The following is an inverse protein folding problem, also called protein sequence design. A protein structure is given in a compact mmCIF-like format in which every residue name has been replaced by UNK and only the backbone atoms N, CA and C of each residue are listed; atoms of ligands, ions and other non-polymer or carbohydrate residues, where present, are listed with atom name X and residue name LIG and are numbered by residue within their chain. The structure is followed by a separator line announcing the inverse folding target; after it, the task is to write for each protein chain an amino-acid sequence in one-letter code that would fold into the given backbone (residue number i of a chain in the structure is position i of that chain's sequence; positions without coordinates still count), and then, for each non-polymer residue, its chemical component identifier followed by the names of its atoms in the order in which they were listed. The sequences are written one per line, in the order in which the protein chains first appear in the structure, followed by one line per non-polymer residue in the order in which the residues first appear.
data_IF_396053416567
#
_entry.id   IF_396053416567
#
_cell.length_a   1.000
_cell.length_b   1.000
_cell.length_c   1.000
_cell.angle_alpha   90.00
_cell.angle_beta   90.00
_cell.angle_gamma   90.00
#
_symmetry.space_group_name_H-M   'P 1'
#
loop_
_entity.id
_entity.type
_entity.pdbx_description
1 polymer ?
#
# COMPACT_ATOMS: atom_id res chain seq x y z
N UNK A 1 -19.39 4.37 19.64
CA UNK A 1 -17.99 4.20 19.40
C UNK A 1 -17.44 5.62 18.80
N UNK A 2 -16.66 6.01 18.75
CA UNK A 2 -15.61 6.66 18.21
C UNK A 2 -15.53 6.51 16.63
N UNK A 3 -14.95 7.35 15.48
CA UNK A 3 -14.68 7.36 14.42
C UNK A 3 -15.54 6.27 13.66
N UNK A 4 -16.79 6.39 14.04
CA UNK A 4 -17.57 5.53 13.03
C UNK A 4 -17.88 3.33 13.25
N UNK A 5 -16.56 3.21 14.08
CA UNK A 5 -16.17 1.94 14.35
C UNK A 5 -15.57 1.15 13.67
N UNK A 6 -15.39 1.88 12.67
CA UNK A 6 -14.59 1.05 11.31
C UNK A 6 -13.24 0.29 11.68
N UNK A 7 -12.65 -0.81 10.99
CA UNK A 7 -11.60 -1.11 11.26
C UNK A 7 -10.29 -0.07 10.46
N UNK A 8 -9.45 0.15 11.63
CA UNK A 8 -8.61 1.26 11.13
C UNK A 8 -7.20 0.03 10.89
N UNK A 9 -6.91 0.95 9.76
CA UNK A 9 -5.62 -0.51 8.72
C UNK A 9 -4.25 0.04 9.41
N UNK A 10 -3.92 1.48 9.56
CA UNK A 10 -2.67 2.15 9.55
C UNK A 10 -2.41 1.76 11.22
N UNK A 11 -1.81 3.41 12.13
CA UNK A 11 -1.35 2.81 13.54
C UNK A 11 -1.76 1.86 14.51
N UNK A 12 -3.31 1.61 14.52
CA UNK A 12 -3.69 1.41 15.46
C UNK A 12 -3.27 -0.40 15.16
N UNK A 13 -3.32 -0.58 13.90
CA UNK A 13 -2.64 -2.39 13.49
C UNK A 13 -1.25 -2.49 13.79
N UNK A 14 -0.29 -1.30 13.27
CA UNK A 14 1.14 -1.16 13.54
C UNK A 14 1.31 -1.74 14.91
N UNK A 15 0.34 -0.69 16.03
CA UNK A 15 0.81 -0.79 17.82
C UNK A 15 0.59 -2.16 17.89
N UNK A 16 0.00 -3.42 17.65
CA UNK A 16 -0.75 -4.42 18.12
C UNK A 16 -0.03 -5.39 17.26
N UNK A 17 0.46 -5.42 16.11
CA UNK A 17 0.83 -6.27 15.44
C UNK A 17 2.96 -6.77 15.14
N UNK A 18 3.19 -5.09 14.86
CA UNK A 18 4.89 -5.31 15.47
C UNK A 18 5.37 -6.24 16.77
N UNK A 19 5.10 -5.85 17.76
CA UNK A 19 5.14 -6.27 18.53
C UNK A 19 5.06 -8.14 19.10
N UNK A 20 3.83 -8.60 18.65
CA UNK A 20 3.68 -9.81 18.22
C UNK A 20 4.83 -10.54 17.48
N UNK A 21 5.54 -9.51 16.36
CA UNK A 21 6.71 -10.53 15.42
C UNK A 21 7.87 -10.74 16.25
N UNK A 22 7.82 -9.69 16.84
CA UNK A 22 9.13 -9.29 18.01
C UNK A 22 9.10 -10.58 19.16
N UNK A 23 8.32 -10.73 19.62
CA UNK A 23 7.75 -11.82 20.40
C UNK A 23 7.93 -13.20 20.03
N UNK A 24 7.49 -13.47 18.88
CA UNK A 24 7.46 -14.87 17.90
C UNK A 24 6.08 -15.60 18.18
N UNK A 25 4.80 -13.90 18.25
CA UNK A 25 3.80 -15.04 18.88
C UNK A 25 2.99 -14.96 16.96
N UNK A 26 3.47 -15.65 16.73
CA UNK A 26 3.37 -15.25 14.66
C UNK A 26 2.03 -15.80 14.01
N UNK A 27 1.39 -17.06 14.97
CA UNK A 27 0.20 -17.62 15.31
C UNK A 27 -0.79 -16.07 15.18
N UNK A 28 -1.01 -15.07 15.89
CA UNK A 28 -1.99 -14.50 16.20
C UNK A 28 -1.70 -13.22 15.14
N UNK A 29 -0.61 -13.41 14.51
CA UNK A 29 -0.68 -12.35 13.22
C UNK A 29 -1.19 -12.60 12.21
N UNK A 30 -1.49 -14.43 12.03
CA UNK A 30 -1.83 -15.03 10.59
C UNK A 30 -3.67 -14.48 10.67
N UNK A 31 -4.49 -14.15 11.83
CA UNK A 31 -5.88 -13.68 11.32
C UNK A 31 -5.74 -12.59 10.50
N UNK A 32 -5.09 -11.39 10.95
CA UNK A 32 -4.94 -10.25 10.21
C UNK A 32 -4.73 -10.34 8.61
N UNK A 33 -3.40 -11.28 7.98
CA UNK A 33 -2.98 -11.94 6.95
C UNK A 33 -4.26 -12.26 6.24
N UNK A 34 -4.86 -13.13 6.97
CA UNK A 34 -6.01 -13.84 6.12
C UNK A 34 -7.01 -12.94 5.86
N UNK A 35 -7.71 -11.98 6.63
CA UNK A 35 -8.27 -10.95 6.57
C UNK A 35 -8.29 -9.98 5.49
N UNK A 36 -7.08 -9.63 5.16
CA UNK A 36 -6.65 -9.25 3.84
C UNK A 36 -6.72 -9.73 2.38
N UNK A 37 -5.93 -10.96 2.97
CA UNK A 37 -6.23 -12.15 1.64
C UNK A 37 -7.53 -12.44 1.16
N UNK A 38 -8.24 -12.35 2.08
CA UNK A 38 -9.99 -12.82 1.88
C UNK A 38 -10.56 -11.55 1.43
N UNK A 39 -10.29 -10.36 1.24
CA UNK A 39 -10.48 -9.13 1.01
C UNK A 39 -9.91 -8.85 -0.37
N UNK A 40 -8.75 -9.62 -0.82
CA UNK A 40 -7.94 -9.26 -1.97
C UNK A 40 -8.76 -9.00 -3.16
N UNK A 41 -9.97 -9.81 -3.18
CA UNK A 41 -10.77 -9.96 -4.90
C UNK A 41 -11.24 -8.74 -4.83
N UNK A 42 -12.16 -8.61 -3.65
CA UNK A 42 -12.66 -6.72 -3.49
C UNK A 42 -11.55 -5.60 -3.92
N UNK A 43 -10.57 -5.78 -3.61
CA UNK A 43 -9.44 -4.50 -3.49
C UNK A 43 -9.49 -4.73 -5.23
N UNK A 44 -9.53 -5.75 -5.66
CA UNK A 44 -8.38 -5.75 -6.91
C UNK A 44 -9.68 -5.01 -8.08
N UNK A 45 -10.85 -5.75 -7.82
CA UNK A 45 -12.73 -4.84 -8.03
C UNK A 45 -12.63 -3.51 -8.10
N UNK A 46 -12.25 -3.16 -6.76
CA UNK A 46 -12.43 -1.52 -6.64
C UNK A 46 -11.77 -1.05 -7.42
N UNK A 47 -10.64 -1.00 -7.50
CA UNK A 47 -9.56 -0.64 -8.29
C UNK A 47 -9.74 -0.41 -10.08
N UNK A 48 -10.23 -1.66 -10.26
CA UNK A 48 -10.59 -1.81 -11.50
C UNK A 48 -11.63 -0.91 -12.02
N UNK A 49 -12.77 -1.22 -10.84
CA UNK A 49 -13.81 -0.22 -11.48
C UNK A 49 -13.63 1.26 -11.32
N UNK A 50 -12.89 2.15 -10.18
CA UNK A 50 -12.73 3.19 -10.71
C UNK A 50 -11.75 3.70 -11.27
N UNK A 51 -10.56 2.91 -11.39
CA UNK A 51 -9.53 3.60 -11.90
C UNK A 51 -8.75 3.03 -13.47
N UNK A 52 -9.61 1.65 -13.40
CA UNK A 52 -9.38 0.86 -14.94
C UNK A 52 -7.61 0.03 -15.00
N UNK A 53 -7.50 0.06 -13.89
CA UNK A 53 -6.06 -0.61 -13.53
C UNK A 53 -6.14 -1.93 -12.80
N UNK A 54 -4.99 -2.67 -12.80
CA UNK A 54 -4.89 -3.48 -11.54
C UNK A 54 -4.21 -3.04 -10.63
N UNK A 55 -4.00 -4.17 -9.24
CA UNK A 55 -3.94 -3.93 -8.47
C UNK A 55 -4.13 -3.69 -7.11
N UNK A 56 -4.54 -4.42 -5.68
CA UNK A 56 -4.98 -3.96 -4.82
C UNK A 56 -4.57 -2.78 -3.53
N UNK A 57 -5.53 -1.52 -3.22
CA UNK A 57 -5.44 -1.31 -2.62
C UNK A 57 -6.52 -1.08 -1.36
N UNK A 58 -5.93 -0.73 -0.17
CA UNK A 58 -6.90 -0.55 0.83
C UNK A 58 -7.20 0.78 1.70
N UNK A 59 -7.76 1.66 1.84
CA UNK A 59 -7.87 2.81 2.91
C UNK A 59 -7.71 2.75 4.37
N UNK A 60 -7.43 3.93 4.54
CA UNK A 60 -6.98 3.80 6.32
C UNK A 60 -8.38 2.90 7.13
N UNK A 61 -9.60 3.15 6.41
CA UNK A 61 -10.29 2.73 7.24
C UNK A 61 -11.32 1.73 6.35
N UNK A 62 -11.63 0.69 6.78
CA UNK A 62 -12.71 -0.32 5.84
C UNK A 62 -13.48 -1.04 6.62
N UNK A 63 -14.54 -1.70 6.12
CA UNK A 63 -14.99 -2.74 6.18
C UNK A 63 -14.81 -4.58 6.22
N UNK A 64 -15.49 -5.14 6.96
CA UNK A 64 -14.85 -6.64 6.90
C UNK A 64 -14.82 -7.14 5.60
N UNK A 65 -15.61 -6.79 4.51
CA UNK A 65 -15.31 -6.93 3.60
C UNK A 65 -14.10 -6.63 2.32
N UNK A 66 -13.62 -5.65 3.05
CA UNK A 66 -11.98 -4.55 2.52
C UNK A 66 -12.40 -3.72 1.69
N UNK A 67 -13.34 -3.18 1.71
CA UNK A 67 -13.88 -2.21 1.32
C UNK A 67 -13.99 -0.65 2.50
N UNK A 68 -14.20 0.47 1.85
CA UNK A 68 -13.78 1.42 2.67
C UNK A 68 -14.84 1.82 3.47
N UNK A 69 -15.08 2.47 4.42
CA UNK A 69 -16.07 2.45 5.43
C UNK A 69 -17.70 3.03 4.82
N UNK A 70 -18.63 2.30 5.10
CA UNK A 70 -20.07 3.16 4.56
C UNK A 70 -19.26 4.92 4.83
N UNK A 71 -19.51 5.51 5.53
CA UNK A 71 -19.40 6.90 5.64
C UNK A 71 -18.31 7.49 4.25
N UNK A 72 -17.31 6.97 3.74
CA UNK A 72 -16.54 7.05 2.53
C UNK A 72 -17.45 7.13 1.23
N UNK A 73 -18.63 5.77 1.04
CA UNK A 73 -19.44 5.28 0.00
C UNK A 73 -20.75 6.32 0.16
N UNK A 74 -21.55 6.33 1.68
CA UNK A 74 -22.51 6.47 1.69
C UNK A 74 -23.47 7.78 0.96
N UNK A 75 -24.64 8.22 1.93
CA UNK A 75 -25.59 8.87 1.65
C UNK A 75 -24.93 10.16 1.14
N UNK A 76 -24.28 10.57 1.97
CA UNK A 76 -23.72 11.86 2.26
C UNK A 76 -22.46 12.31 1.88
N UNK A 77 -21.52 11.20 0.55
CA UNK A 77 -20.23 11.06 0.01
C UNK A 77 -21.08 12.67 -0.85
N UNK A 78 -19.80 13.99 -0.76
CA UNK A 78 -19.91 15.10 -1.69
C UNK A 78 -19.69 14.38 -3.60
N UNK A 79 -20.78 14.98 -4.24
CA UNK A 79 -20.92 14.16 -5.43
C UNK A 79 -19.72 14.99 -6.11
N UNK A 80 -18.91 15.87 -5.61
CA UNK A 80 -17.55 16.47 -6.54
C UNK A 80 -16.21 15.91 -6.01
N UNK A 81 -16.41 14.68 -4.84
CA UNK A 81 -15.50 13.76 -5.04
C UNK A 81 -15.39 12.60 -5.53
N UNK A 82 -14.28 12.25 -6.37
CA UNK A 82 -13.49 11.02 -7.45
C UNK A 82 -14.19 9.69 -6.71
N UNK A 83 -14.97 9.06 -7.35
CA UNK A 83 -15.20 7.54 -7.12
C UNK A 83 -13.67 7.08 -6.73
N UNK A 84 -13.86 6.13 -5.84
CA UNK A 84 -13.09 5.48 -5.21
C UNK A 84 -11.80 6.10 -3.69
N UNK A 85 -11.74 7.51 -3.85
CA UNK A 85 -10.80 8.10 -2.96
C UNK A 85 -11.89 8.52 -1.66
N UNK A 86 -11.43 8.26 -0.60
CA UNK A 86 -12.00 8.88 1.21
C UNK A 86 -12.64 10.11 1.19
N UNK A 87 -13.40 10.21 1.81
CA UNK A 87 -13.72 11.72 2.17
C UNK A 87 -12.94 12.24 2.95
N UNK A 88 -12.10 11.81 4.09
CA UNK A 88 -10.97 12.62 5.21
C UNK A 88 -10.04 12.64 3.88
N UNK A 89 -10.23 14.14 3.59
CA UNK A 89 -9.02 14.71 3.02
C UNK A 89 -7.62 14.42 3.39
N UNK A 90 -7.19 14.08 4.74
CA UNK A 90 -6.30 13.86 5.30
C UNK A 90 -5.39 12.05 4.93
N UNK A 91 -6.16 11.78 4.89
CA UNK A 91 -5.95 10.19 4.37
C UNK A 91 -6.92 9.56 3.23
N UNK A 92 -6.92 10.56 2.27
CA UNK A 92 -7.72 10.56 1.10
C UNK A 92 -6.53 9.39 -0.03
N UNK A 93 -5.20 9.90 -0.04
CA UNK A 93 -4.32 9.13 -0.67
C UNK A 93 -3.54 8.32 0.00
N UNK A 94 -3.99 7.91 1.28
CA UNK A 94 -3.48 7.35 1.83
C UNK A 94 -3.19 5.74 1.72
N UNK A 95 -2.41 4.96 0.92
CA UNK A 95 -2.04 3.86 0.36
C UNK A 95 -1.17 2.87 1.54
N UNK A 96 0.00 3.45 1.94
CA UNK A 96 0.97 3.05 1.95
C UNK A 96 0.89 2.16 3.09
N UNK A 97 -0.11 2.48 3.80
CA UNK A 97 -0.91 1.07 4.91
C UNK A 97 -0.75 -0.09 4.99
N UNK A 98 -0.83 -0.55 3.14
CA UNK A 98 -1.53 -1.58 2.62
C UNK A 98 0.82 -2.24 2.62
N UNK A 99 0.98 -1.24 2.52
CA UNK A 99 2.67 -2.22 2.33
C UNK A 99 2.87 -2.62 3.83
N UNK A 100 2.26 -1.72 5.05
CA UNK A 100 2.72 -2.29 6.09
C UNK A 100 2.87 -3.48 6.11
N UNK A 101 1.47 -4.19 6.41
CA UNK A 101 1.27 -5.66 6.46
C UNK A 101 1.31 -6.47 5.46
N UNK A 102 1.78 -6.03 4.37
CA UNK A 102 2.68 -6.86 3.52
C UNK A 102 4.65 -6.88 3.77
N UNK A 103 5.01 -6.08 4.54
CA UNK A 103 6.28 -6.17 5.44
C UNK A 103 5.95 -6.93 6.23
N UNK A 104 5.26 -6.90 7.03
CA UNK A 104 4.61 -7.70 8.27
C UNK A 104 4.87 -9.68 8.02
N UNK A 105 4.40 -9.50 6.44
CA UNK A 105 4.16 -11.37 6.01
C UNK A 105 5.63 -11.06 5.91
N UNK A 106 6.19 -10.72 4.99
CA UNK A 106 7.63 -10.97 4.88
C UNK A 106 8.83 -11.30 5.88
N UNK A 107 8.40 -10.04 7.46
CA UNK A 107 9.19 -10.15 8.36
C UNK A 107 8.94 -11.61 9.14
N UNK A 108 7.56 -12.47 8.48
CA UNK A 108 7.28 -13.55 9.45
C UNK A 108 7.98 -14.69 9.02
N UNK A 109 8.61 -15.07 7.62
CA UNK A 109 9.10 -15.24 7.12
C UNK A 109 10.49 -15.32 7.15
N UNK A 110 11.26 -13.77 7.31
CA UNK A 110 12.44 -13.66 7.53
C UNK A 110 12.93 -14.26 9.36
N UNK A 111 11.80 -13.87 10.29
CA UNK A 111 12.53 -14.19 11.62
C UNK A 111 11.92 -15.55 11.94
N UNK A 112 11.03 -16.77 11.03
CA UNK A 112 10.54 -17.42 11.55
C UNK A 112 10.92 -18.45 10.28
N UNK A 113 10.99 -18.27 9.45
CA UNK A 113 11.27 -19.62 7.89
C UNK A 113 9.35 -19.95 7.69
N UNK A 114 8.30 -19.10 8.03
CA UNK A 114 7.59 -19.24 7.96
C UNK A 114 7.21 -19.42 6.55
N UNK A 115 6.11 -20.54 5.85
CA UNK A 115 5.56 -20.13 4.23
C UNK A 115 4.89 -19.13 4.46
N UNK A 116 5.42 -18.16 3.32
CA UNK A 116 4.36 -16.93 3.36
C UNK A 116 3.69 -17.52 1.47
N UNK A 117 3.75 -18.40 0.53
CA UNK A 117 3.20 -18.59 -0.51
C UNK A 117 1.75 -18.60 -0.55
N UNK A 118 0.87 -18.59 0.42
CA UNK A 118 -0.57 -18.15 0.44
C UNK A 118 -0.78 -17.17 0.43
N UNK A 119 0.26 -15.68 0.98
CA UNK A 119 -0.21 -14.30 0.51
C UNK A 119 1.02 -13.72 -0.38
N UNK A 120 1.48 -14.64 -0.79
CA UNK A 120 2.11 -14.33 -2.30
C UNK A 120 1.47 -13.26 -3.40
N UNK A 121 -0.03 -13.53 -3.32
CA UNK A 121 -0.60 -13.47 -4.49
C UNK A 121 -1.54 -11.07 -3.94
N UNK A 122 -1.68 -11.61 -2.54
CA UNK A 122 -1.86 -10.20 -1.32
C UNK A 122 -0.55 -9.04 -1.84
N UNK A 123 1.06 -9.52 -1.75
CA UNK A 123 1.88 -8.81 -1.64
C UNK A 123 2.23 -8.44 -3.10
N UNK A 124 1.84 -8.74 -3.94
CA UNK A 124 2.37 -8.73 -5.46
C UNK A 124 1.26 -7.78 -6.00
N UNK A 125 -0.01 -8.21 -5.50
CA UNK A 125 -1.11 -7.54 -5.78
C UNK A 125 -1.54 -5.80 -5.47
N UNK A 126 -0.52 -5.29 -4.11
CA UNK A 126 -0.11 -4.17 -3.41
C UNK A 126 0.35 -3.57 -4.03
N UNK A 127 1.47 -4.36 -4.28
CA UNK A 127 3.01 -3.26 -5.25
C UNK A 127 2.38 -2.58 -6.70
N UNK A 128 1.48 -4.06 -7.06
CA UNK A 128 1.03 -3.56 -8.67
C UNK A 128 0.38 -2.32 -8.97
N UNK A 129 -0.48 -2.47 -7.77
CA UNK A 129 -1.32 -1.28 -7.44
C UNK A 129 -0.68 -0.06 -7.16
N UNK A 130 0.54 0.19 -6.47
CA UNK A 130 1.51 1.44 -6.85
C UNK A 130 1.97 1.81 -8.17
N UNK A 131 2.75 0.96 -8.83
CA UNK A 131 3.07 1.14 -10.21
C UNK A 131 1.80 1.90 -10.93
N UNK A 132 0.96 0.74 -11.10
CA UNK A 132 -0.18 1.23 -12.01
C UNK A 132 -0.87 2.75 -11.90
N UNK A 133 -1.40 2.86 -10.42
CA UNK A 133 -2.22 3.50 -9.83
C UNK A 133 -1.30 5.10 -9.75
N UNK A 134 0.12 5.12 -9.74
CA UNK A 134 1.08 6.66 -9.98
C UNK A 134 0.93 6.69 -11.57
N UNK A 135 1.44 5.71 -12.35
CA UNK A 135 1.32 6.24 -13.49
C UNK A 135 -0.11 6.99 -14.22
N UNK A 136 -1.27 5.63 -13.84
CA UNK A 136 -2.79 6.21 -13.94
C UNK A 136 -2.76 7.90 -13.51
N UNK A 137 -2.56 8.35 -12.46
CA UNK A 137 -2.65 9.47 -12.47
C UNK A 137 -1.90 10.90 -12.50
N UNK A 138 -0.70 10.26 -12.91
CA UNK A 138 0.73 11.12 -14.05
C UNK A 138 -0.54 11.82 -15.01
N UNK A 139 -1.25 10.54 -16.16
CA UNK A 139 -1.59 10.52 -17.07
C UNK A 139 -2.93 10.98 -17.13
N UNK A 140 -3.01 10.86 -16.24
CA UNK A 140 -4.90 11.81 -15.59
C UNK A 140 -4.69 13.68 -15.56
N UNK A 141 -3.40 13.54 -15.45
CA UNK A 141 -2.75 15.48 -14.80
C UNK A 141 -2.40 15.45 -16.42
N UNK A 142 -2.57 14.54 -17.71
CA UNK A 142 -1.74 14.86 -18.45
C UNK A 142 -0.32 15.13 -18.96
N UNK A 143 0.36 14.66 -17.76
CA UNK A 143 1.84 14.27 -17.32
C UNK A 143 2.02 13.02 -18.06
N UNK A 144 3.44 12.99 -18.43
CA UNK A 144 4.20 11.28 -18.64
C UNK A 144 3.98 10.60 -17.13
N UNK A 145 3.77 9.28 -17.38
CA UNK A 145 3.26 8.09 -16.30
C UNK A 145 5.06 7.86 -15.56
N UNK A 146 6.22 8.40 -16.33
CA UNK A 146 7.51 8.57 -15.63
C UNK A 146 8.09 10.05 -15.46
N UNK A 147 8.85 9.91 -14.78
CA UNK A 147 9.64 11.64 -14.59
C UNK A 147 10.98 11.56 -15.90
N UNK A 148 11.77 12.38 -15.63
CA UNK A 148 12.91 12.43 -16.47
C UNK A 148 13.64 11.44 -16.47
N UNK A 149 13.99 11.12 -15.25
CA UNK A 149 14.69 9.81 -14.50
C UNK A 149 14.17 8.63 -14.88
N UNK A 150 12.90 8.64 -15.39
CA UNK A 150 12.95 7.05 -15.85
C UNK A 150 12.14 6.51 -13.97
N UNK A 151 11.63 7.58 -12.67
CA UNK A 151 10.98 7.13 -11.81
C UNK A 151 9.15 7.66 -11.57
N UNK A 152 8.90 6.62 -11.02
CA UNK A 152 7.34 7.21 -10.54
C UNK A 152 7.07 8.30 -9.94
N UNK A 153 5.93 9.02 -10.63
CA UNK A 153 5.37 10.41 -9.45
C UNK A 153 4.78 10.15 -8.81
N UNK A 154 4.70 9.54 -7.76
CA UNK A 154 3.89 9.56 -6.66
C UNK A 154 3.16 11.06 -5.95
N UNK A 155 1.91 11.38 -6.65
CA UNK A 155 1.65 12.21 -6.60
C UNK A 155 -0.23 12.25 -7.23
N UNK A 156 -0.99 12.48 -6.45
CA UNK A 156 -1.26 12.64 -5.21
C UNK A 156 -0.82 11.58 -4.20
N UNK A 157 -0.38 12.30 -3.00
CA UNK A 157 -0.06 11.13 -1.92
C UNK A 157 -0.68 12.03 -0.91
N UNK A 158 -0.75 10.79 0.35
CA UNK A 158 -0.62 11.63 1.98
C UNK A 158 0.43 10.60 2.62
N UNK A 159 0.93 11.71 2.98
CA UNK A 159 2.50 11.53 4.02
C UNK A 159 1.81 11.54 5.31
N UNK A 160 1.64 10.12 5.65
CA UNK A 160 0.81 9.53 7.11
C UNK A 160 -0.97 10.38 6.89
N UNK A 161 -1.88 10.74 8.42
CA UNK A 161 -2.33 12.00 8.43
C UNK A 161 -2.29 13.11 8.45
N UNK A 162 -0.62 13.56 8.08
CA UNK A 162 -0.13 14.87 8.67
C UNK A 162 -0.16 15.36 7.25
N UNK A 163 0.11 15.07 5.95
CA UNK A 163 0.18 15.67 4.81
C UNK A 163 -0.46 15.07 4.00
N UNK A 164 -1.40 16.31 3.98
CA UNK A 164 -2.19 15.94 2.37
C UNK A 164 -1.96 16.29 1.22
N UNK A 165 -1.54 16.07 -0.04
CA UNK A 165 -1.40 16.16 -1.67
C UNK A 165 -0.23 16.32 -1.39
N UNK A 166 0.88 15.30 -0.68
CA UNK A 166 2.04 14.87 -0.93
C UNK A 166 2.73 14.48 -1.95
N UNK A 167 3.73 15.40 -2.67
CA UNK A 167 5.09 14.96 -3.56
C UNK A 167 5.47 14.03 -3.00
N UNK A 168 5.91 12.74 -3.35
CA UNK A 168 6.84 11.48 -3.82
C UNK A 168 7.12 11.34 -1.69
N UNK A 169 6.06 10.86 -1.06
CA UNK A 169 6.63 10.67 0.10
C UNK A 169 7.14 10.06 0.70
N UNK A 170 7.93 10.21 1.61
CA UNK A 170 9.31 9.71 2.22
C UNK A 170 8.78 8.44 2.82
N UNK A 171 7.46 8.56 3.37
CA UNK A 171 7.12 6.92 3.94
C UNK A 171 6.74 6.29 3.39
N UNK A 172 6.04 6.46 2.10
CA UNK A 172 5.73 5.56 0.71
C UNK A 172 6.99 5.30 0.38
N UNK A 173 7.93 6.10 -0.40
CA UNK A 173 9.14 5.84 -0.92
C UNK A 173 9.64 4.29 0.02
N UNK A 174 9.93 4.97 1.23
CA UNK A 174 10.31 3.78 1.99
C UNK A 174 10.08 2.11 2.56
N UNK A 175 8.50 2.83 1.77
CA UNK A 175 7.62 1.46 2.46
C UNK A 175 7.83 0.45 1.24
N UNK A 176 7.92 1.65 0.26
CA UNK A 176 7.87 0.52 -1.48
C UNK A 176 9.13 0.13 -1.47
N UNK A 177 10.06 0.43 -1.11
CA UNK A 177 11.84 0.16 -1.15
C UNK A 177 12.31 -1.30 -0.56
N UNK A 178 11.39 -1.18 0.97
CA UNK A 178 11.38 -1.86 2.37
C UNK A 178 11.02 -3.61 1.20
N UNK A 179 9.44 -3.35 1.20
CA UNK A 179 8.83 -4.39 0.88
C UNK A 179 9.25 -5.03 -0.78
N UNK A 180 9.47 -4.30 -1.67
CA UNK A 180 10.03 -4.79 -2.86
C UNK A 180 11.61 -5.46 -2.49
N UNK A 181 12.61 -4.95 -1.59
CA UNK A 181 13.79 -5.52 -1.04
C UNK A 181 13.70 -6.64 0.08
N UNK A 182 12.28 -7.00 0.26
CA UNK A 182 11.99 -8.07 1.32
C UNK A 182 11.71 -9.37 0.12
N UNK A 183 10.27 -8.86 -1.05
CA UNK A 183 9.92 -9.77 -1.90
C UNK A 183 11.30 -9.87 -2.87
N UNK A 184 11.89 -9.67 -3.19
CA UNK A 184 12.99 -9.76 -3.93
C UNK A 184 14.43 -10.71 -3.48
N UNK A 185 14.11 -10.68 -2.01
CA UNK A 185 15.44 -11.32 -1.65
C UNK A 185 14.56 -12.60 -0.49
N UNK A 186 13.46 -12.83 -0.90
CA UNK A 186 12.94 -13.92 -0.84
C UNK A 186 13.45 -15.42 -1.57
N UNK A 187 13.40 -16.78 -1.41
CA UNK A 187 14.26 -17.65 -2.26
C UNK A 187 13.22 -17.51 -3.50
N UNK A 188 13.98 -18.06 -4.42
CA UNK A 188 13.68 -17.94 -6.14
C UNK A 188 11.93 -19.01 -6.62
N UNK A 189 11.30 -19.67 -5.29
CA UNK A 189 9.81 -20.64 -5.06
C UNK A 189 9.03 -19.40 -5.09
N UNK A 190 9.20 -18.35 -4.80
CA UNK A 190 8.41 -17.35 -4.42
C UNK A 190 7.80 -16.57 -5.58
N UNK A 191 8.66 -16.05 -6.52
CA UNK A 191 8.66 -15.36 -7.76
C UNK A 191 9.07 -15.96 -8.84
N UNK A 192 8.65 -16.23 -9.53
CA UNK A 192 8.99 -16.70 -11.48
C UNK A 192 9.87 -15.54 -11.79
N UNK A 193 10.78 -15.75 -12.81
CA UNK A 193 11.49 -15.10 -13.66
C UNK A 193 11.07 -13.96 -14.25
N UNK A 194 9.82 -14.35 -14.85
CA UNK A 194 9.15 -13.22 -15.00
C UNK A 194 8.82 -12.09 -14.32
N UNK A 195 7.91 -12.70 -13.15
CA UNK A 195 7.89 -11.77 -11.92
C UNK A 195 9.13 -10.82 -11.32
N UNK A 196 10.24 -11.67 -11.10
CA UNK A 196 11.41 -11.19 -10.51
C UNK A 196 11.44 -10.26 -11.19
N UNK A 197 11.84 -10.10 -12.51
CA UNK A 197 12.26 -9.23 -13.59
C UNK A 197 11.02 -7.66 -13.28
N UNK A 198 9.93 -8.22 -13.50
CA UNK A 198 8.57 -7.27 -13.37
C UNK A 198 9.10 -6.33 -11.68
N UNK A 199 9.45 -6.94 -10.98
CA UNK A 199 9.45 -6.22 -9.59
C UNK A 199 10.82 -5.47 -9.30
N UNK A 200 12.22 -6.03 -10.19
CA UNK A 200 12.88 -5.44 -10.10
C UNK A 200 13.23 -4.14 -10.91
N UNK A 201 12.25 -4.18 -11.90
CA UNK A 201 12.09 -2.91 -12.69
C UNK A 201 11.16 -2.35 -12.05
N UNK A 202 10.24 -2.24 -11.23
CA UNK A 202 8.94 -1.33 -10.33
C UNK A 202 10.40 -1.17 -9.38
N UNK A 203 10.93 -1.67 -8.49
CA UNK A 203 12.27 -1.10 -7.58
C UNK A 203 12.76 -0.22 -8.29
N UNK A 204 13.46 -0.47 -9.59
CA UNK A 204 14.01 1.25 -10.66
C UNK A 204 13.31 2.12 -10.87
N UNK A 205 12.48 2.02 -10.59
CA UNK A 205 11.19 2.77 -11.07
C UNK A 205 11.16 4.04 -9.67
N UNK A 206 11.08 3.24 -8.15
CA UNK A 206 10.90 3.84 -7.13
C UNK A 206 11.73 5.37 -6.97
N UNK A 207 11.44 6.17 -6.64
CA UNK A 207 12.46 7.33 -6.62
C UNK A 207 13.39 7.75 -5.37
N UNK A 208 14.61 8.18 -5.14
CA UNK A 208 15.10 8.07 -4.26
C UNK A 208 14.42 8.57 -3.14
N UNK A 209 14.85 8.60 -1.71
CA UNK A 209 14.31 9.18 -1.00
C UNK A 209 14.86 10.81 -0.82
N UNK A 210 14.26 11.47 -0.86
CA UNK A 210 14.36 13.03 -0.55
C UNK A 210 15.16 13.50 0.82
N UNK A 211 16.23 13.88 0.39
CA UNK A 211 17.26 14.65 1.45
C UNK A 211 17.16 15.77 1.56
N UNK A 212 16.31 16.35 2.79
CA UNK A 212 16.65 18.05 2.92
C UNK A 212 18.14 17.93 4.26
N UNK A 213 19.35 18.51 3.42
CA UNK A 213 20.48 18.63 3.79
C UNK A 213 20.51 20.64 4.06
N UNK A 214 19.87 20.35 5.46
CA UNK A 214 20.08 21.31 6.44
C UNK A 214 21.81 21.89 5.92
N UNK A 215 22.01 22.91 5.08
CA UNK A 215 23.28 23.47 5.45
C UNK A 215 23.07 25.02 6.43
N UNK A 216 23.53 24.76 7.03
CA UNK A 216 23.36 25.95 8.13
C UNK A 216 24.67 26.78 7.61
N UNK A 217 23.76 27.82 6.77
CA UNK A 217 24.85 29.25 6.93
C UNK A 217 24.93 29.98 8.23
#
# INVERSE_FOLDING_TARGET
RNWGGGTHTAQNQRLVYWPMLKNGDFELMEPQFKFYLRALKNAELRTKEYWQHKGASFTEQIEQFGLPIAYCYGWNRSPLLEKGYQQNLWVEHLWDTSLEFCMMILETNRYANIDISQYMPLIKSCLIFFDEHYQYEALKRGSKPLDANGHLIMYPGSGAETYKLAYNSTSTIAALKSVLNGLLNLQSSYLSEDERKYFEGLLSRIPPISCLLYTSD
#
